data_IF_549815074292
#
_entry.id   IF_549815074292
#
_cell.length_a   1.000
_cell.length_b   1.000
_cell.length_c   1.000
_cell.angle_alpha   90.00
_cell.angle_beta   90.00
_cell.angle_gamma   90.00
#
_symmetry.space_group_name_H-M   'P 1'
#
loop_
_entity.id
_entity.type
_entity.pdbx_description
1 polymer ?
#
# COMPACT_ATOMS: atom_id res chain seq x y z
N UNK A 1 -1.07 -40.50 -31.12
CA UNK A 1 -2.19 -40.63 -32.08
C UNK A 1 -1.61 -40.07 -33.22
N UNK A 2 -1.63 -40.26 -34.42
CA UNK A 2 -1.53 -40.19 -35.93
C UNK A 2 -2.69 -39.88 -36.12
N UNK A 3 -2.59 -38.33 -36.59
CA UNK A 3 -3.88 -37.80 -37.72
C UNK A 3 -3.88 -38.89 -39.38
N UNK A 4 -4.77 -39.31 -39.65
CA UNK A 4 -4.69 -39.68 -41.15
C UNK A 4 -5.14 -38.63 -42.17
N UNK A 5 -4.30 -37.83 -42.61
CA UNK A 5 -4.49 -36.79 -43.54
C UNK A 5 -5.53 -37.27 -44.77
N UNK A 6 -6.62 -36.97 -45.35
CA UNK A 6 -7.81 -38.00 -46.02
C UNK A 6 -7.25 -37.04 -47.89
N UNK A 7 -6.69 -36.11 -47.96
CA UNK A 7 -6.61 -35.35 -49.04
C UNK A 7 -5.20 -35.12 -49.59
N UNK A 8 -4.60 -34.87 -50.38
CA UNK A 8 -2.96 -34.75 -50.88
C UNK A 8 -3.32 -33.20 -50.80
N UNK A 9 -2.26 -32.44 -50.03
CA UNK A 9 -2.19 -31.01 -49.96
C UNK A 9 -1.22 -30.82 -48.58
N UNK A 10 -0.98 -29.68 -48.79
CA UNK A 10 0.38 -29.44 -47.54
C UNK A 10 -0.70 -28.34 -46.47
N UNK A 11 -0.58 -28.95 -44.89
CA UNK A 11 -1.44 -29.05 -43.83
C UNK A 11 -0.09 -28.15 -43.22
N UNK A 12 -1.17 -27.33 -42.66
CA UNK A 12 0.37 -26.22 -41.53
C UNK A 12 -0.47 -26.60 -40.03
N UNK A 13 -0.09 -27.59 -39.26
CA UNK A 13 -0.59 -27.38 -38.04
C UNK A 13 -0.12 -26.77 -37.20
N UNK A 14 -0.89 -25.55 -36.40
CA UNK A 14 -0.41 -24.49 -35.15
C UNK A 14 -0.22 -24.86 -33.99
N UNK A 15 0.53 -25.69 -33.86
CA UNK A 15 0.74 -26.47 -32.42
C UNK A 15 0.95 -25.42 -31.50
N UNK A 16 -0.02 -24.66 -30.57
CA UNK A 16 0.06 -23.83 -29.92
C UNK A 16 0.59 -24.37 -28.66
N UNK A 17 2.12 -23.63 -28.75
CA UNK A 17 3.82 -24.11 -28.13
C UNK A 17 3.16 -23.05 -26.88
N UNK A 18 2.91 -23.92 -25.91
CA UNK A 18 2.42 -22.80 -24.13
C UNK A 18 1.50 -22.02 -24.12
N UNK A 19 0.95 -22.09 -23.29
CA UNK A 19 0.94 -20.38 -22.14
C UNK A 19 1.68 -19.94 -21.88
N UNK A 20 1.86 -18.37 -22.13
CA UNK A 20 3.21 -17.54 -21.87
C UNK A 20 2.85 -17.78 -20.13
N UNK A 21 3.47 -18.61 -19.53
CA UNK A 21 3.54 -18.57 -18.05
C UNK A 21 3.92 -17.66 -17.29
N UNK A 22 3.89 -15.99 -18.18
CA UNK A 22 4.09 -14.63 -16.63
C UNK A 22 2.98 -14.82 -15.85
N UNK A 23 3.95 -15.17 -14.53
CA UNK A 23 3.42 -15.06 -13.45
C UNK A 23 3.48 -13.42 -13.55
N UNK A 24 2.27 -12.74 -13.10
CA UNK A 24 2.85 -11.69 -13.10
C UNK A 24 3.66 -11.14 -12.12
N UNK A 25 4.45 -10.65 -12.13
CA UNK A 25 5.69 -9.81 -11.50
C UNK A 25 5.00 -8.50 -11.14
N UNK A 26 4.75 -8.83 -9.89
CA UNK A 26 4.24 -7.32 -8.79
C UNK A 26 5.26 -5.96 -9.34
N UNK A 27 5.46 -5.30 -10.26
CA UNK A 27 6.48 -4.22 -11.04
C UNK A 27 6.37 -3.02 -10.07
N UNK A 28 5.51 -2.67 -9.21
CA UNK A 28 5.25 -1.86 -8.37
C UNK A 28 4.88 -1.81 -6.97
N UNK A 29 5.99 -2.45 -6.01
CA UNK A 29 5.96 -2.66 -4.73
C UNK A 29 6.24 -0.74 -3.95
N UNK A 30 5.33 0.00 -3.52
CA UNK A 30 5.86 1.07 -2.85
C UNK A 30 6.53 0.91 -1.78
N UNK A 31 7.12 2.01 -1.56
CA UNK A 31 7.75 1.91 0.07
C UNK A 31 7.32 3.78 0.72
N UNK A 32 6.62 3.49 1.24
CA UNK A 32 6.83 4.53 2.82
C UNK A 32 7.60 4.66 3.61
N UNK A 33 7.93 5.91 3.21
CA UNK A 33 8.93 6.44 4.44
C UNK A 33 8.45 7.99 5.30
N UNK A 34 8.15 7.68 6.93
CA UNK A 34 7.42 9.06 7.38
C UNK A 34 7.40 8.67 9.31
N UNK A 35 6.94 9.63 9.97
CA UNK A 35 6.84 8.97 11.11
C UNK A 35 4.85 8.21 11.29
N UNK A 36 5.90 7.51 12.31
CA UNK A 36 4.30 6.89 12.49
C UNK A 36 3.86 6.62 14.07
N UNK A 37 2.75 6.57 14.67
CA UNK A 37 2.70 6.35 16.23
C UNK A 37 3.21 5.23 16.81
N UNK A 38 3.50 4.29 16.29
CA UNK A 38 4.37 3.41 16.74
C UNK A 38 5.20 2.70 15.90
N UNK A 39 6.15 1.75 16.52
CA UNK A 39 6.64 0.95 15.42
C UNK A 39 7.50 -0.13 16.42
N UNK A 40 5.90 -0.97 16.45
CA UNK A 40 6.04 -2.32 17.46
C UNK A 40 5.45 -3.30 16.59
N UNK A 41 5.92 -4.61 16.29
CA UNK A 41 5.61 -6.16 16.36
C UNK A 41 5.39 -6.77 17.56
N UNK A 42 6.19 -6.81 18.18
CA UNK A 42 6.48 -8.06 19.20
C UNK A 42 6.78 -7.32 20.63
N UNK A 43 7.76 -6.55 20.50
CA UNK A 43 8.58 -5.33 21.70
C UNK A 43 8.51 -4.18 21.46
N UNK A 44 8.20 -3.05 22.52
CA UNK A 44 8.34 -1.78 21.79
C UNK A 44 9.78 -1.43 21.14
N UNK A 45 9.58 -0.53 20.11
CA UNK A 45 10.58 -0.14 19.08
C UNK A 45 11.19 -1.10 17.86
N UNK A 46 10.58 -2.61 18.52
CA UNK A 46 11.15 -3.32 17.09
C UNK A 46 11.72 -3.29 15.88
N UNK A 47 10.55 -2.21 15.42
CA UNK A 47 10.35 -1.83 13.89
C UNK A 47 10.75 -0.70 13.49
N UNK A 48 11.25 -0.32 14.57
CA UNK A 48 12.14 0.77 14.56
C UNK A 48 13.30 0.90 13.60
N UNK A 49 13.23 2.12 12.46
CA UNK A 49 13.85 1.93 11.36
C UNK A 49 14.10 0.66 10.43
N UNK A 50 12.88 -0.26 10.34
CA UNK A 50 13.38 -1.47 9.69
C UNK A 50 12.45 -1.71 8.66
N UNK A 51 12.66 -1.72 7.82
CA UNK A 51 11.56 -1.84 6.17
C UNK A 51 10.49 -2.87 6.39
N UNK A 52 9.53 -2.56 7.00
CA UNK A 52 8.17 -4.25 7.22
C UNK A 52 7.34 -4.01 6.38
N UNK A 53 7.08 -5.50 5.25
CA UNK A 53 6.01 -5.47 4.39
C UNK A 53 5.05 -5.33 4.73
N UNK A 54 3.95 -4.72 4.59
CA UNK A 54 2.40 -5.06 4.87
C UNK A 54 1.84 -5.22 4.24
N UNK A 55 0.96 -6.31 4.32
CA UNK A 55 -0.03 -6.89 3.39
C UNK A 55 -1.21 -6.11 3.23
N UNK A 56 -1.69 -5.44 5.02
CA UNK A 56 -3.22 -4.85 4.78
C UNK A 56 -2.95 -4.14 5.48
N UNK A 57 -4.20 -2.63 5.17
CA UNK A 57 -4.51 -2.07 6.16
C UNK A 57 -4.22 -2.32 7.82
N UNK A 58 -4.82 -3.21 8.29
CA UNK A 58 -5.41 -3.91 9.27
C UNK A 58 -3.86 -4.23 10.10
N UNK A 59 -2.97 -5.01 9.06
CA UNK A 59 -1.47 -5.05 10.01
C UNK A 59 -0.25 -3.85 9.98
N UNK A 60 -1.10 -3.00 9.39
CA UNK A 60 -0.57 -1.39 9.65
C UNK A 60 -1.14 -1.11 10.79
N UNK A 61 -1.97 -0.59 10.73
CA UNK A 61 -2.49 -0.05 12.48
C UNK A 61 -1.99 -0.97 13.65
N UNK A 62 -1.95 -2.50 13.45
CA UNK A 62 -1.29 -3.48 14.66
C UNK A 62 0.07 -2.80 14.83
N UNK A 63 0.93 -3.02 13.94
CA UNK A 63 2.14 -2.62 13.79
C UNK A 63 2.61 -1.24 14.13
N UNK A 64 2.12 0.15 13.50
CA UNK A 64 2.26 1.42 13.02
C UNK A 64 1.11 2.13 13.77
N UNK A 65 -0.29 1.89 13.92
CA UNK A 65 -1.31 2.42 14.68
C UNK A 65 -1.79 3.43 13.87
N UNK A 66 -2.63 3.98 14.39
CA UNK A 66 -3.40 4.88 13.65
C UNK A 66 -2.84 6.66 13.12
N UNK A 67 -4.10 7.01 12.51
CA UNK A 67 -3.45 8.65 12.19
C UNK A 67 -3.21 9.57 12.96
N UNK A 68 -2.67 10.47 12.89
CA UNK A 68 -2.28 11.23 14.32
C UNK A 68 -3.68 12.10 14.59
N UNK A 69 -3.54 12.08 15.52
CA UNK A 69 -4.97 13.04 16.52
C UNK A 69 -4.29 14.45 15.98
N UNK A 70 -5.37 15.51 15.66
CA UNK A 70 -4.48 16.66 15.44
C UNK A 70 -4.70 17.46 16.51
N UNK A 71 -3.88 18.07 16.59
CA UNK A 71 -3.35 18.94 17.60
C UNK A 71 -3.71 20.36 17.12
N UNK A 72 -4.69 20.80 17.90
CA UNK A 72 -4.98 22.52 17.59
C UNK A 72 -3.91 23.36 18.43
N UNK A 73 -3.19 23.94 17.66
CA UNK A 73 -1.96 25.14 17.77
C UNK A 73 -2.39 26.03 18.42
N UNK A 74 -3.53 26.50 18.21
CA UNK A 74 -4.14 27.49 18.19
C UNK A 74 -5.75 28.00 17.70
N UNK A 75 -6.37 29.04 18.23
CA UNK A 75 -7.52 29.31 17.77
C UNK A 75 -7.84 30.55 17.72
N UNK A 76 -8.27 31.42 16.96
CA UNK A 76 -8.72 33.03 16.55
C UNK A 76 -9.73 33.08 16.25
N UNK A 77 -10.37 33.70 17.59
CA UNK A 77 -11.80 34.16 17.66
C UNK A 77 -11.64 36.07 16.70
N UNK A 78 -12.96 36.44 15.71
CA UNK A 78 -12.83 37.74 15.93
C UNK A 78 -13.42 38.42 16.82
N UNK A 79 -13.59 39.73 16.91
CA UNK A 79 -13.88 40.96 17.75
C UNK A 79 -15.41 40.26 18.23
N UNK A 80 -16.23 39.73 17.67
CA UNK A 80 -17.61 39.60 18.19
C UNK A 80 -17.33 38.13 18.76
N UNK A 81 -16.24 37.01 19.02
CA UNK A 81 -16.04 35.98 19.27
C UNK A 81 -16.35 35.06 18.81
N UNK A 82 -16.68 34.66 17.18
CA UNK A 82 -17.10 34.04 16.66
C UNK A 82 -15.70 33.58 16.26
N UNK A 83 -15.96 32.31 16.03
CA UNK A 83 -14.82 30.93 15.15
C UNK A 83 -13.98 31.61 13.48
N UNK A 84 -13.36 31.66 13.79
CA UNK A 84 -12.35 32.32 12.42
C UNK A 84 -11.18 31.97 11.91
N UNK A 85 -10.61 31.17 13.06
CA UNK A 85 -9.62 30.07 12.40
C UNK A 85 -8.83 29.17 13.33
N UNK A 86 -8.48 28.00 13.18
CA UNK A 86 -7.48 27.13 13.71
C UNK A 86 -5.73 26.49 13.19
N UNK A 87 -5.22 26.81 14.03
CA UNK A 87 -4.08 26.12 13.17
C UNK A 87 -3.83 24.98 13.81
N UNK A 88 -3.90 23.68 13.28
CA UNK A 88 -3.19 22.32 13.18
C UNK A 88 -2.13 21.92 13.18
N UNK A 89 -1.77 21.38 14.28
CA UNK A 89 -0.26 20.83 13.95
C UNK A 89 -0.55 19.29 13.88
N UNK A 90 0.31 18.67 13.23
CA UNK A 90 0.21 16.81 12.84
C UNK A 90 1.58 16.55 12.86
N UNK A 91 1.83 15.20 14.15
CA UNK A 91 3.39 15.27 13.87
C UNK A 91 3.50 13.85 13.27
N UNK A 92 2.55 12.69 12.69
CA UNK A 92 2.31 11.55 12.28
C UNK A 92 1.78 12.24 10.72
N UNK A 93 2.71 12.08 9.46
CA UNK A 93 2.24 12.29 7.71
C UNK A 93 2.01 10.66 7.54
N UNK A 94 1.96 9.52 7.96
CA UNK A 94 2.23 8.37 7.25
C UNK A 94 0.67 7.91 6.89
N UNK A 95 -0.39 8.18 7.90
CA UNK A 95 -2.05 7.56 7.54
C UNK A 95 -2.80 9.06 7.77
N UNK A 96 -4.06 8.97 7.24
CA UNK A 96 -4.86 10.09 7.80
C UNK A 96 -5.85 8.85 7.83
N UNK A 97 -6.69 9.14 9.05
CA UNK A 97 -7.68 8.42 9.33
C UNK A 97 -8.96 8.93 9.70
#
# INVERSE_FOLDING_TARGET
MTGMYKTPGVYVEEIVKFPPSVAPVETAIPAFIGYTEKAQEISPDDLLNKPTKIGSLAEYELNFGGGAAPTVNSVTLDDNKNFKSAEIGNVFYMYDS
#
